data_IF_334789072304
#
_entry.id   IF_334789072304
#
_cell.length_a   1.000
_cell.length_b   1.000
_cell.length_c   1.000
_cell.angle_alpha   90.00
_cell.angle_beta   90.00
_cell.angle_gamma   90.00
#
_symmetry.space_group_name_H-M   'P 1'
#
loop_
_entity.id
_entity.type
_entity.pdbx_description
1 polymer ?
#
# COMPACT_ATOMS: atom_id res chain seq x y z
N UNK A 1 -2.35 -23.10 -51.18
CA UNK A 1 -3.33 -22.12 -51.68
C UNK A 1 -3.34 -21.13 -50.79
N UNK A 2 -2.32 -20.53 -50.49
CA UNK A 2 -2.58 -18.74 -49.69
C UNK A 2 -3.41 -18.76 -50.02
N UNK A 3 -3.71 -17.78 -48.99
CA UNK A 3 -5.19 -16.89 -48.53
C UNK A 3 -4.67 -15.67 -48.56
N UNK A 4 -4.27 -15.15 -49.99
CA UNK A 4 -4.29 -14.10 -50.21
C UNK A 4 -4.88 -12.80 -49.08
N UNK A 5 -4.96 -12.43 -47.76
CA UNK A 5 -5.76 -11.20 -47.05
C UNK A 5 -5.41 -10.21 -47.90
N UNK A 6 -6.82 -10.05 -48.52
CA UNK A 6 -6.94 -8.78 -48.98
C UNK A 6 -6.56 -7.48 -48.06
N UNK A 7 -6.01 -6.82 -47.99
CA UNK A 7 -5.89 -5.72 -46.99
C UNK A 7 -7.03 -4.71 -47.23
N UNK A 8 -7.60 -4.10 -45.77
CA UNK A 8 -8.67 -4.00 -45.38
C UNK A 8 -8.88 -2.55 -46.62
N UNK A 9 -10.24 -1.86 -47.70
CA UNK A 9 -9.69 -0.75 -48.10
C UNK A 9 -9.84 0.32 -47.33
N UNK A 10 -9.70 0.59 -45.71
CA UNK A 10 -9.79 1.31 -44.86
C UNK A 10 -8.65 1.71 -44.92
N UNK A 11 -7.30 1.08 -45.03
CA UNK A 11 -6.32 1.48 -44.79
C UNK A 11 -5.46 2.05 -46.07
N UNK A 12 -6.01 1.65 -47.11
CA UNK A 12 -5.63 3.04 -48.36
C UNK A 12 -6.46 4.04 -48.65
N UNK A 13 -5.53 4.76 -48.93
CA UNK A 13 -5.77 6.57 -49.61
C UNK A 13 -6.56 6.25 -50.82
N UNK A 14 -8.06 6.55 -50.94
CA UNK A 14 -8.93 6.36 -52.12
C UNK A 14 -8.96 7.03 -53.41
N UNK A 15 -7.81 8.06 -52.96
CA UNK A 15 -7.47 9.25 -54.22
C UNK A 15 -6.41 8.71 -54.80
N UNK A 16 -4.87 8.51 -54.19
CA UNK A 16 -4.09 7.91 -54.59
C UNK A 16 -3.62 6.31 -54.93
N UNK A 17 -4.80 5.94 -53.80
CA UNK A 17 -4.33 4.49 -53.64
C UNK A 17 -3.66 3.81 -53.07
N UNK A 18 -2.84 4.50 -52.67
CA UNK A 18 -1.46 4.14 -51.39
C UNK A 18 -1.97 4.00 -49.94
N UNK A 19 -1.13 2.88 -49.24
CA UNK A 19 -1.22 2.93 -47.86
C UNK A 19 -1.41 4.04 -47.17
N UNK A 20 -1.96 4.13 -46.07
CA UNK A 20 -2.16 5.08 -45.13
C UNK A 20 -0.75 5.23 -43.96
N UNK A 21 0.03 6.21 -43.62
CA UNK A 21 0.60 5.79 -43.03
C UNK A 21 1.28 7.14 -41.40
N UNK A 22 1.64 6.98 -40.35
CA UNK A 22 1.76 7.63 -39.25
C UNK A 22 2.21 8.69 -39.73
N UNK A 23 3.02 9.02 -40.49
CA UNK A 23 3.83 10.76 -41.05
C UNK A 23 3.09 11.29 -42.15
N UNK A 24 3.46 10.81 -43.47
CA UNK A 24 3.37 11.79 -44.24
C UNK A 24 2.57 11.04 -45.30
N UNK A 25 1.52 10.44 -45.03
CA UNK A 25 0.11 9.81 -45.33
C UNK A 25 -0.82 9.36 -44.29
N UNK A 26 -0.75 10.85 -43.95
CA UNK A 26 -1.46 10.54 -42.45
C UNK A 26 -2.84 10.03 -43.16
N UNK A 27 -4.19 9.61 -42.73
CA UNK A 27 -5.19 9.61 -43.57
C UNK A 27 -6.04 10.89 -42.36
N UNK A 28 -6.53 11.77 -43.23
CA UNK A 28 -7.55 12.76 -43.03
C UNK A 28 -9.22 12.66 -43.59
N UNK A 29 -9.91 12.99 -42.66
CA UNK A 29 -11.37 12.93 -42.78
C UNK A 29 -11.82 13.92 -43.56
N UNK A 30 -12.23 14.72 -44.68
CA UNK A 30 -12.76 16.08 -45.00
C UNK A 30 -14.19 16.35 -44.07
N UNK A 31 -14.87 17.37 -44.18
CA UNK A 31 -15.71 17.55 -43.54
C UNK A 31 -17.42 16.67 -43.81
N UNK A 32 -17.23 16.54 -45.14
CA UNK A 32 -17.96 15.37 -46.02
C UNK A 32 -18.13 14.09 -45.19
N UNK A 33 -17.21 13.40 -44.66
CA UNK A 33 -16.76 11.99 -44.39
C UNK A 33 -15.71 11.69 -45.17
N UNK A 34 -15.74 11.46 -46.27
CA UNK A 34 -14.43 11.27 -47.17
C UNK A 34 -13.18 11.39 -46.96
N UNK A 35 -12.45 10.14 -46.91
CA UNK A 35 -11.03 10.07 -46.88
C UNK A 35 -10.15 10.19 -47.58
N UNK A 36 -8.99 10.80 -47.65
CA UNK A 36 -7.51 11.43 -48.59
C UNK A 36 -6.56 10.98 -47.69
N UNK A 37 -5.29 10.94 -48.16
CA UNK A 37 -4.14 10.96 -47.34
C UNK A 37 -3.41 12.76 -47.97
N UNK A 38 -2.93 13.52 -46.14
CA UNK A 38 -2.03 14.20 -46.24
C UNK A 38 -1.50 14.83 -47.15
N UNK A 39 -0.54 14.23 -48.39
CA UNK A 39 -0.14 14.35 -48.92
C UNK A 39 -1.26 15.27 -50.68
N UNK A 40 -2.20 13.87 -50.39
CA UNK A 40 -3.12 14.23 -51.40
C UNK A 40 -3.95 15.47 -51.57
N UNK A 41 -3.90 16.14 -49.83
CA UNK A 41 -4.12 17.02 -49.48
C UNK A 41 -3.73 18.42 -49.87
N UNK A 42 -2.57 18.15 -49.89
CA UNK A 42 -1.36 19.07 -49.91
C UNK A 42 -1.13 19.46 -50.76
N UNK A 43 -0.90 18.73 -52.16
CA UNK A 43 -0.52 18.21 -53.51
C UNK A 43 -1.78 19.03 -54.57
N UNK A 44 -2.77 18.31 -54.05
CA UNK A 44 -3.39 18.38 -55.58
C UNK A 44 -4.58 19.06 -55.02
N UNK A 45 -4.96 20.04 -53.95
CA UNK A 45 -6.14 20.59 -53.68
C UNK A 45 -5.37 21.98 -52.75
N UNK A 46 -4.54 22.20 -53.12
CA UNK A 46 -3.74 23.76 -52.72
C UNK A 46 -2.77 24.33 -53.75
N UNK A 47 -3.80 24.19 -54.77
CA UNK A 47 -3.00 24.91 -56.40
C UNK A 47 -2.82 26.38 -56.57
N UNK A 48 -3.61 27.01 -55.52
CA UNK A 48 -3.36 28.27 -55.57
C UNK A 48 -2.82 28.89 -54.19
N UNK A 49 -2.02 29.65 -53.90
CA UNK A 49 -2.02 30.57 -52.59
C UNK A 49 -2.95 31.28 -52.18
N UNK A 50 -3.92 31.89 -53.35
CA UNK A 50 -5.22 32.82 -53.19
C UNK A 50 -6.30 32.12 -53.05
N UNK A 51 -6.28 30.76 -53.30
CA UNK A 51 -7.82 30.08 -53.01
C UNK A 51 -8.29 29.43 -51.79
N UNK A 52 -8.95 30.42 -50.75
CA UNK A 52 -9.23 29.77 -49.55
C UNK A 52 -10.54 28.48 -48.76
N UNK A 53 -10.62 28.03 -50.45
CA UNK A 53 -11.52 27.00 -50.19
C UNK A 53 -11.03 25.76 -50.68
N UNK A 54 -11.04 24.48 -50.27
CA UNK A 54 -10.91 23.22 -50.23
C UNK A 54 -12.18 22.23 -51.22
N UNK A 55 -11.58 21.31 -52.34
CA UNK A 55 -12.59 20.69 -52.64
C UNK A 55 -12.48 19.29 -52.72
N UNK A 56 -13.37 18.66 -52.04
CA UNK A 56 -13.48 17.08 -51.96
C UNK A 56 -13.32 16.24 -53.49
N UNK A 57 -12.18 15.04 -53.69
CA UNK A 57 -12.83 14.76 -54.86
C UNK A 57 -13.60 13.92 -55.45
N UNK A 58 -14.25 13.45 -53.87
CA UNK A 58 -15.03 12.26 -54.49
C UNK A 58 -16.45 13.35 -55.07
N UNK A 59 -17.18 14.28 -53.71
CA UNK A 59 -18.13 14.69 -53.83
C UNK A 59 -18.34 16.01 -53.93
N UNK A 60 -17.24 16.71 -54.60
CA UNK A 60 -16.88 17.88 -54.95
C UNK A 60 -17.73 19.50 -54.10
N UNK A 61 -17.69 18.86 -52.86
CA UNK A 61 -18.52 19.62 -51.32
C UNK A 61 -17.00 20.50 -51.19
N UNK A 62 -17.12 22.21 -51.48
CA UNK A 62 -16.29 22.99 -50.81
C UNK A 62 -16.10 22.93 -49.41
N UNK A 63 -15.19 23.33 -48.72
CA UNK A 63 -14.67 23.86 -47.36
C UNK A 63 -13.67 24.71 -47.27
N UNK A 64 -13.77 26.28 -46.65
CA UNK A 64 -13.23 27.09 -45.77
C UNK A 64 -12.13 26.70 -45.50
N UNK A 65 -10.85 27.39 -45.88
CA UNK A 65 -9.58 27.11 -44.76
C UNK A 65 -9.70 27.29 -43.61
N UNK A 66 -10.42 28.42 -43.35
CA UNK A 66 -10.18 28.88 -41.72
C UNK A 66 -10.95 28.15 -40.60
N UNK A 67 -11.98 26.88 -41.15
CA UNK A 67 -12.37 26.49 -40.14
C UNK A 67 -11.60 24.97 -39.74
N UNK A 68 -10.78 24.67 -40.81
CA UNK A 68 -10.17 23.31 -40.98
C UNK A 68 -8.84 22.89 -40.00
N UNK A 69 -8.08 24.01 -39.65
CA UNK A 69 -6.64 24.12 -38.72
C UNK A 69 -7.14 23.85 -37.27
N UNK A 70 -8.27 24.35 -37.00
CA UNK A 70 -8.55 24.17 -35.48
C UNK A 70 -9.39 22.55 -35.32
N UNK A 71 -10.03 21.73 -36.23
CA UNK A 71 -10.34 20.62 -36.32
C UNK A 71 -9.86 19.49 -37.25
N UNK A 72 -8.96 19.99 -37.87
CA UNK A 72 -8.19 18.84 -38.66
C UNK A 72 -7.02 17.94 -37.44
N UNK A 73 -7.06 17.55 -36.50
CA UNK A 73 -6.86 16.73 -35.51
C UNK A 73 -6.81 15.38 -36.67
N UNK A 74 -5.67 14.76 -36.68
CA UNK A 74 -5.14 13.61 -37.47
C UNK A 74 -5.81 12.73 -36.76
N UNK A 75 -7.18 12.10 -37.60
CA UNK A 75 -7.97 11.17 -37.80
C UNK A 75 -7.33 9.44 -37.74
N UNK A 76 -7.11 9.01 -36.59
CA UNK A 76 -6.30 8.15 -36.88
C UNK A 76 -6.98 6.20 -36.17
N UNK A 77 -7.43 5.58 -37.26
CA UNK A 77 -8.17 4.95 -37.41
C UNK A 77 -8.15 3.95 -36.80
N UNK A 78 -6.57 3.15 -36.53
CA UNK A 78 -6.16 2.40 -35.34
C UNK A 78 -6.20 2.84 -33.80
N UNK A 79 -6.11 4.36 -33.70
CA UNK A 79 -5.88 4.33 -32.51
C UNK A 79 -7.73 4.39 -31.69
N UNK A 80 -8.16 5.08 -32.52
CA UNK A 80 -9.46 5.05 -32.01
C UNK A 80 -10.10 3.74 -31.41
N UNK A 81 -9.92 2.79 -32.19
CA UNK A 81 -10.12 1.33 -32.37
C UNK A 81 -9.57 1.12 -31.06
N UNK A 82 -8.24 1.10 -30.86
CA UNK A 82 -7.70 0.52 -30.33
C UNK A 82 -7.94 1.49 -28.53
N UNK A 83 -8.72 2.65 -28.58
CA UNK A 83 -9.37 3.53 -27.60
C UNK A 83 -10.53 2.93 -26.99
N UNK A 84 -11.33 2.34 -28.18
CA UNK A 84 -12.77 1.83 -27.97
C UNK A 84 -12.71 0.15 -27.44
N UNK A 85 -11.47 -0.41 -27.74
CA UNK A 85 -11.30 -2.08 -26.48
C UNK A 85 -10.82 -1.71 -25.88
N UNK A 86 -10.01 -0.95 -25.23
CA UNK A 86 -9.34 -0.35 -23.88
C UNK A 86 -10.38 0.42 -22.88
N UNK A 87 -11.91 1.05 -23.29
CA UNK A 87 -12.58 1.65 -22.68
C UNK A 87 -13.36 0.38 -22.42
N UNK A 88 -13.82 -0.48 -23.47
CA UNK A 88 -14.89 -1.96 -23.54
C UNK A 88 -13.87 -2.55 -21.83
N UNK A 89 -12.33 -2.83 -22.17
CA UNK A 89 -11.63 -3.29 -21.29
C UNK A 89 -11.64 -2.85 -19.46
N UNK A 90 -11.90 -1.65 -19.60
CA UNK A 90 -12.13 -0.76 -18.45
C UNK A 90 -13.23 -1.38 -17.89
N UNK A 91 -14.43 -0.97 -18.90
CA UNK A 91 -15.99 -1.36 -18.29
C UNK A 91 -15.83 -2.91 -17.63
N UNK A 92 -16.08 -3.81 -18.33
CA UNK A 92 -15.51 -5.80 -18.53
C UNK A 92 -14.86 -5.71 -17.16
N UNK A 93 -13.83 -4.90 -16.26
CA UNK A 93 -13.32 -4.49 -15.32
C UNK A 93 -14.07 -4.44 -14.47
N UNK A 94 -14.49 -3.29 -14.56
CA UNK A 94 -16.34 -2.99 -13.64
C UNK A 94 -16.65 -4.00 -13.19
N UNK A 95 -17.33 -4.19 -13.60
CA UNK A 95 -18.18 -5.50 -13.96
C UNK A 95 -17.90 -6.58 -13.10
N UNK A 96 -16.88 -7.60 -13.41
CA UNK A 96 -15.97 -8.10 -12.90
C UNK A 96 -15.86 -7.84 -11.47
N UNK A 97 -15.27 -6.47 -11.26
CA UNK A 97 -15.34 -5.78 -9.31
C UNK A 97 -16.38 -6.17 -8.86
N UNK A 98 -17.32 -5.47 -9.49
CA UNK A 98 -18.45 -5.22 -8.54
C UNK A 98 -19.25 -6.59 -8.42
N UNK A 99 -19.11 -7.93 -8.97
CA UNK A 99 -19.78 -9.31 -8.83
C UNK A 99 -18.90 -9.78 -7.75
N UNK A 100 -17.81 -9.66 -8.15
CA UNK A 100 -16.44 -10.37 -6.70
C UNK A 100 -17.01 -9.67 -5.33
N UNK A 101 -16.93 -8.45 -5.45
CA UNK A 101 -17.70 -7.77 -4.34
C UNK A 101 -18.75 -8.29 -3.78
N UNK A 102 -20.21 -8.28 -4.79
CA UNK A 102 -21.43 -8.89 -4.01
C UNK A 102 -21.31 -10.33 -3.79
N UNK A 103 -20.17 -11.30 -4.29
CA UNK A 103 -19.67 -13.03 -3.87
C UNK A 103 -18.92 -12.64 -2.64
N UNK A 104 -18.40 -11.82 -2.28
CA UNK A 104 -17.55 -11.29 -0.98
C UNK A 104 -18.61 -10.99 0.07
N UNK A 105 -19.58 -9.72 -0.13
CA UNK A 105 -20.71 -9.80 0.58
C UNK A 105 -21.26 -10.67 1.40
N UNK A 106 -21.94 -11.67 0.04
CA UNK A 106 -22.59 -12.63 0.40
C UNK A 106 -21.87 -14.25 1.44
N UNK A 107 -20.70 -14.12 1.09
CA UNK A 107 -19.45 -14.92 1.34
C UNK A 107 -19.92 -14.24 3.50
N UNK A 108 -19.44 -13.18 3.71
CA UNK A 108 -19.31 -12.48 5.02
C UNK A 108 -20.77 -12.89 5.80
N UNK A 109 -21.62 -12.36 4.90
CA UNK A 109 -23.20 -13.03 5.63
C UNK A 109 -23.13 -14.45 5.77
N UNK A 110 -22.87 -15.13 4.91
CA UNK A 110 -22.90 -16.56 5.67
C UNK A 110 -22.23 -16.97 6.66
N UNK A 111 -20.56 -16.27 6.71
CA UNK A 111 -19.80 -16.80 7.94
C UNK A 111 -20.28 -16.12 9.42
N UNK A 112 -20.89 -14.67 8.93
CA UNK A 112 -21.71 -14.17 10.75
C UNK A 112 -22.89 -14.75 11.02
N UNK A 113 -23.76 -14.99 10.35
CA UNK A 113 -25.13 -16.31 10.65
C UNK A 113 -23.90 -17.73 11.16
N UNK A 114 -22.66 -18.30 10.65
CA UNK A 114 -22.37 -19.14 11.28
C UNK A 114 -21.79 -19.03 12.72
N UNK A 115 -21.39 -17.92 12.63
CA UNK A 115 -20.49 -17.64 14.14
C UNK A 115 -21.52 -16.91 14.95
N UNK A 116 -22.59 -16.49 14.96
CA UNK A 116 -23.80 -16.14 14.89
C UNK A 116 -24.31 -18.02 16.21
N UNK A 117 -24.95 -18.65 15.13
CA UNK A 117 -25.16 -19.95 15.70
C UNK A 117 -24.03 -20.92 16.78
N UNK A 118 -22.91 -20.98 16.37
CA UNK A 118 -22.09 -21.34 17.34
C UNK A 118 -21.31 -20.89 18.85
N UNK A 119 -22.23 -19.67 18.55
CA UNK A 119 -21.73 -18.43 20.00
C UNK A 119 -23.42 -19.13 20.65
N UNK A 120 -24.14 -19.43 20.11
CA UNK A 120 -25.29 -19.87 20.63
C UNK A 120 -25.08 -21.56 21.63
N UNK A 121 -24.56 -22.31 20.04
CA UNK A 121 -24.55 -23.35 20.55
C UNK A 121 -23.61 -23.71 22.03
N UNK A 122 -22.42 -22.66 21.69
CA UNK A 122 -21.25 -22.70 22.96
C UNK A 122 -22.14 -22.32 24.18
N UNK A 123 -23.26 -21.29 24.28
CA UNK A 123 -24.15 -20.84 25.56
C UNK A 123 -25.02 -22.01 26.22
N UNK A 124 -25.33 -22.70 25.05
CA UNK A 124 -26.14 -23.92 25.81
C UNK A 124 -25.24 -25.01 26.40
N UNK A 125 -24.03 -25.15 25.47
CA UNK A 125 -23.24 -26.23 25.88
C UNK A 125 -22.72 -25.27 27.59
N UNK A 126 -22.68 -24.26 27.65
CA UNK A 126 -22.23 -23.96 29.17
C UNK A 126 -22.79 -24.21 30.14
N UNK A 127 -24.20 -23.24 29.32
CA UNK A 127 -25.28 -23.79 30.36
C UNK A 127 -25.72 -25.10 31.10
N UNK A 128 -25.45 -26.38 30.08
CA UNK A 128 -25.46 -27.38 30.25
C UNK A 128 -24.10 -27.92 31.23
N UNK A 129 -23.26 -27.63 31.12
CA UNK A 129 -22.08 -27.92 31.84
C UNK A 129 -22.64 -27.50 33.28
N UNK A 130 -22.82 -26.28 33.51
CA UNK A 130 -22.87 -25.82 34.95
C UNK A 130 -24.16 -26.41 35.77
N UNK A 131 -24.87 -26.91 34.79
CA UNK A 131 -26.34 -28.10 35.16
C UNK A 131 -25.33 -29.44 36.02
N UNK A 132 -24.91 -29.59 35.11
CA UNK A 132 -24.04 -31.16 35.42
C UNK A 132 -22.36 -31.28 36.59
N UNK A 133 -22.15 -29.98 36.87
CA UNK A 133 -21.47 -30.07 37.72
C UNK A 133 -21.15 -30.12 39.16
N UNK A 134 -21.23 -31.50 39.80
CA UNK A 134 -21.16 -31.68 41.35
C UNK A 134 -19.65 -30.96 41.87
N UNK A 135 -20.04 -29.63 42.19
CA UNK A 135 -18.45 -29.92 43.28
C UNK A 135 -16.84 -30.20 43.70
N UNK A 136 -16.59 -30.47 41.89
CA UNK A 136 -15.15 -30.52 41.82
C UNK A 136 -14.65 -29.68 41.03
N UNK A 137 -14.60 -28.77 41.24
CA UNK A 137 -13.86 -27.55 40.32
C UNK A 137 -12.50 -27.95 40.14
N UNK A 138 -12.18 -28.92 39.50
CA UNK A 138 -10.62 -29.13 38.64
C UNK A 138 -10.72 -27.64 37.67
N UNK A 139 -10.06 -26.94 38.33
CA UNK A 139 -9.43 -25.38 37.42
C UNK A 139 -8.85 -25.75 36.40
N UNK A 140 -8.94 -26.56 34.85
CA UNK A 140 -8.24 -26.58 34.13
C UNK A 140 -8.25 -24.96 33.36
N UNK A 141 -7.53 -24.66 33.56
CA UNK A 141 -6.93 -23.35 33.54
C UNK A 141 -6.08 -23.73 31.70
N UNK A 142 -6.86 -23.87 31.27
CA UNK A 142 -5.95 -24.17 29.66
C UNK A 142 -6.45 -23.09 29.25
N UNK A 143 -5.74 -22.19 29.06
CA UNK A 143 -5.77 -21.14 28.51
C UNK A 143 -6.06 -20.95 27.06
N UNK A 144 -6.92 -20.82 26.22
CA UNK A 144 -7.00 -20.74 25.11
C UNK A 144 -6.08 -20.00 23.94
N UNK A 145 -5.04 -19.17 24.64
CA UNK A 145 -4.20 -18.78 24.22
C UNK A 145 -2.93 -20.13 23.66
N UNK A 146 -3.19 -21.19 23.94
CA UNK A 146 -1.78 -22.44 23.95
C UNK A 146 -2.89 -23.16 22.70
N UNK A 147 -3.71 -23.11 21.70
CA UNK A 147 -4.13 -24.05 21.08
C UNK A 147 -4.63 -23.08 19.59
N UNK A 148 -4.55 -21.93 20.15
CA UNK A 148 -4.58 -21.30 18.63
C UNK A 148 -3.61 -20.99 17.50
N UNK A 149 -3.81 -21.88 16.93
CA UNK A 149 -2.96 -21.69 15.11
C UNK A 149 -4.14 -21.11 14.31
N UNK A 150 -3.96 -20.07 13.60
CA UNK A 150 -4.59 -19.45 12.59
C UNK A 150 -5.55 -18.52 13.23
N UNK A 151 -5.08 -17.70 14.46
CA UNK A 151 -5.88 -16.84 14.85
C UNK A 151 -5.16 -15.18 14.57
N UNK A 152 -6.21 -14.34 14.22
CA UNK A 152 -5.94 -12.90 14.34
C UNK A 152 -5.46 -12.51 15.48
N UNK A 153 -4.53 -11.92 15.57
CA UNK A 153 -3.65 -10.96 16.90
C UNK A 153 -3.86 -9.83 16.42
N UNK A 154 -4.56 -9.45 17.43
CA UNK A 154 -4.03 -7.35 17.78
C UNK A 154 -2.56 -7.51 17.96
N UNK A 155 -1.78 -6.20 17.19
CA UNK A 155 -0.47 -6.03 17.20
C UNK A 155 -0.46 -4.88 17.42
N UNK A 156 0.50 -3.89 18.71
CA UNK A 156 0.79 -2.36 18.31
C UNK A 156 2.48 -2.00 18.33
N UNK A 157 2.77 -1.65 17.86
CA UNK A 157 3.97 -0.93 17.16
C UNK A 157 4.35 0.06 18.85
N UNK A 158 5.59 -0.73 19.44
CA UNK A 158 5.98 -0.12 20.78
C UNK A 158 7.54 0.74 20.47
N UNK A 159 8.45 1.55 21.62
CA UNK A 159 9.48 1.63 21.59
C UNK A 159 10.24 0.22 21.91
N UNK A 160 11.66 -0.19 20.74
CA UNK A 160 12.21 -1.24 21.25
C UNK A 160 13.17 -0.69 22.51
N UNK A 161 14.12 -2.01 22.96
CA UNK A 161 15.49 -2.28 23.35
C UNK A 161 16.84 -1.05 22.58
N UNK A 162 16.71 -0.52 21.40
CA UNK A 162 17.18 0.19 20.80
C UNK A 162 16.54 1.42 20.30
N UNK A 163 17.17 2.47 20.37
CA UNK A 163 16.60 3.92 20.29
C UNK A 163 15.96 3.93 18.86
N UNK A 164 15.17 4.56 18.22
CA UNK A 164 14.35 4.11 17.20
C UNK A 164 13.88 3.14 16.40
N UNK A 165 14.17 2.18 16.61
CA UNK A 165 13.55 0.67 16.54
C UNK A 165 12.34 0.64 17.39
N UNK A 166 11.19 0.03 16.13
CA UNK A 166 9.83 -0.10 16.93
C UNK A 166 10.12 -1.56 16.84
N UNK A 167 9.27 -2.31 18.03
CA UNK A 167 8.79 -3.97 18.36
C UNK A 167 7.61 -4.15 18.56
N UNK A 168 6.70 -5.21 17.43
CA UNK A 168 5.64 -5.63 17.62
C UNK A 168 5.48 -6.38 19.11
N UNK A 169 4.12 -5.53 20.08
CA UNK A 169 3.33 -6.00 20.82
C UNK A 169 2.15 -6.37 20.91
N UNK A 170 1.99 -7.90 21.18
CA UNK A 170 0.23 -8.15 21.04
C UNK A 170 -0.37 -8.01 22.06
N UNK A 171 -1.95 -8.04 22.59
CA UNK A 171 -2.39 -7.91 23.60
C UNK A 171 -1.82 -8.39 25.05
N UNK A 172 -1.45 -9.89 24.87
CA UNK A 172 -0.60 -10.25 26.04
C UNK A 172 0.55 -10.69 26.35
N UNK A 173 1.13 -8.92 25.71
CA UNK A 173 2.20 -8.28 25.92
C UNK A 173 3.78 -9.30 25.65
N UNK A 174 3.41 -10.19 24.73
CA UNK A 174 4.76 -10.64 23.83
C UNK A 174 5.67 -10.06 22.80
N UNK A 175 6.56 -9.87 23.17
CA UNK A 175 7.30 -9.00 22.16
C UNK A 175 7.83 -10.02 20.88
N UNK A 176 7.68 -9.08 19.46
CA UNK A 176 7.61 -9.87 18.34
C UNK A 176 9.14 -9.30 17.13
N UNK A 177 9.69 -9.64 16.86
CA UNK A 177 11.29 -9.02 16.20
C UNK A 177 10.70 -9.50 14.70
N UNK A 178 10.74 -8.85 13.95
CA UNK A 178 10.60 -9.13 12.49
C UNK A 178 11.99 -10.13 12.33
N UNK A 179 12.31 -10.70 11.14
CA UNK A 179 12.89 -12.12 10.85
C UNK A 179 14.34 -11.12 9.44
N UNK A 180 14.91 -11.17 9.79
CA UNK A 180 15.86 -10.79 8.79
C UNK A 180 15.86 -11.24 7.44
N UNK A 181 15.31 -12.42 7.19
CA UNK A 181 14.90 -12.99 6.10
C UNK A 181 14.11 -12.20 4.85
N UNK A 182 13.48 -11.19 4.95
CA UNK A 182 12.84 -10.50 4.07
C UNK A 182 11.65 -10.36 3.86
N UNK A 183 10.84 -11.15 4.99
CA UNK A 183 9.63 -11.73 5.24
C UNK A 183 8.67 -11.24 5.84
N UNK A 184 7.42 -11.23 5.14
CA UNK A 184 6.42 -10.61 6.40
C UNK A 184 6.23 -11.43 7.75
N UNK A 185 6.99 -12.49 8.24
CA UNK A 185 7.17 -12.67 9.19
C UNK A 185 7.82 -12.13 10.35
N UNK A 186 7.18 -12.36 11.60
CA UNK A 186 7.98 -12.42 13.29
C UNK A 186 7.79 -13.62 13.79
N UNK A 187 9.26 -13.38 14.39
CA UNK A 187 9.21 -14.57 15.47
C UNK A 187 9.43 -13.70 16.79
N UNK A 188 8.57 -14.69 17.86
CA UNK A 188 8.74 -14.10 19.83
C UNK A 188 10.27 -13.43 19.66
N UNK A 189 10.72 -12.84 20.55
CA UNK A 189 11.78 -12.46 21.29
C UNK A 189 12.25 -13.09 22.25
N UNK A 190 11.88 -14.77 22.58
CA UNK A 190 12.30 -14.97 23.86
C UNK A 190 13.29 -16.36 23.42
N UNK A 191 14.48 -16.21 23.67
CA UNK A 191 15.81 -17.18 23.37
C UNK A 191 15.80 -18.43 23.49
N UNK A 192 15.54 -19.54 22.69
CA UNK A 192 15.88 -20.89 22.98
C UNK A 192 14.94 -21.49 23.17
N UNK A 193 13.23 -21.14 23.00
CA UNK A 193 12.12 -21.92 23.33
C UNK A 193 11.04 -21.75 23.40
N UNK A 194 10.63 -20.44 22.54
CA UNK A 194 9.50 -20.23 21.94
C UNK A 194 9.94 -20.17 20.36
N UNK A 195 8.59 -20.95 19.98
CA UNK A 195 8.82 -20.99 18.69
C UNK A 195 7.57 -20.61 17.40
N UNK A 196 7.06 -19.31 18.57
CA UNK A 196 5.72 -18.24 18.50
C UNK A 196 6.13 -17.76 17.03
N UNK A 197 5.45 -17.83 15.71
CA UNK A 197 5.37 -17.05 14.80
C UNK A 197 4.18 -16.61 14.60
N UNK A 198 4.31 -15.01 14.09
CA UNK A 198 3.44 -14.67 13.59
C UNK A 198 3.51 -14.11 11.68
N UNK A 199 2.62 -13.64 11.05
CA UNK A 199 2.32 -13.63 9.85
C UNK A 199 1.80 -11.96 9.38
N UNK A 200 2.21 -11.26 9.26
CA UNK A 200 1.78 -9.61 8.97
C UNK A 200 0.69 -9.99 7.86
N UNK A 201 -0.26 -9.77 7.52
CA UNK A 201 -1.20 -9.66 6.23
C UNK A 201 -1.31 -8.43 5.85
N UNK A 202 -1.96 -8.43 4.57
CA UNK A 202 -1.64 -7.18 4.15
C UNK A 202 -3.09 -6.01 3.98
N UNK A 203 -3.82 -6.00 5.41
CA UNK A 203 -5.27 -5.31 6.04
C UNK A 203 -4.08 -5.24 6.89
N UNK A 204 -3.29 -5.19 7.51
CA UNK A 204 -2.35 -4.73 8.60
C UNK A 204 -2.72 -5.33 9.95
N UNK A 205 -3.61 -6.40 9.52
CA UNK A 205 -3.43 -7.60 11.06
C UNK A 205 -2.23 -8.25 11.37
N UNK A 206 -2.57 -9.16 11.76
CA UNK A 206 -0.94 -10.29 11.82
C UNK A 206 -1.98 -11.69 12.21
N UNK A 207 -1.39 -12.60 11.72
CA UNK A 207 -2.20 -14.34 11.94
C UNK A 207 -1.03 -14.77 12.46
N UNK A 208 -1.36 -15.34 13.77
CA UNK A 208 -0.43 -16.07 14.67
C UNK A 208 -0.22 -17.34 13.99
N UNK A 209 0.84 -18.16 13.49
CA UNK A 209 1.00 -18.98 12.80
C UNK A 209 1.31 -20.33 13.23
N UNK A 210 2.11 -19.90 14.48
CA UNK A 210 2.32 -20.72 15.49
C UNK A 210 2.35 -20.28 16.78
N UNK A 211 1.57 -20.80 18.23
CA UNK A 211 1.17 -20.60 18.87
C UNK A 211 2.48 -20.06 19.88
N UNK A 212 2.63 -19.43 20.98
CA UNK A 212 3.70 -19.70 22.38
C UNK A 212 3.76 -20.46 23.23
N UNK A 213 4.38 -21.19 23.61
CA UNK A 213 5.22 -22.04 24.46
C UNK A 213 5.73 -21.36 25.56
N UNK A 214 5.04 -21.38 26.65
CA UNK A 214 5.14 -21.56 27.99
C UNK A 214 6.63 -20.34 28.62
N UNK A 215 6.77 -19.02 28.30
CA UNK A 215 7.11 -18.18 28.92
C UNK A 215 6.58 -16.84 29.26
N UNK A 216 7.35 -16.27 30.31
CA UNK A 216 6.13 -15.15 30.83
C UNK A 216 6.00 -14.01 29.78
N UNK A 217 5.35 -12.81 29.86
CA UNK A 217 5.43 -12.06 29.40
C UNK A 217 6.38 -10.69 29.73
N UNK A 218 6.47 -9.77 28.87
CA UNK A 218 7.74 -8.82 29.07
C UNK A 218 7.33 -7.96 29.50
N UNK A 219 6.14 -7.47 29.78
CA UNK A 219 5.37 -6.50 30.46
C UNK A 219 6.21 -5.14 30.99
N UNK A 220 6.76 -5.60 32.07
CA UNK A 220 7.74 -4.69 32.56
C UNK A 220 9.43 -4.05 31.69
N UNK A 221 9.38 -4.93 30.87
CA UNK A 221 10.32 -5.22 29.92
C UNK A 221 10.36 -3.88 29.30
N UNK A 222 9.06 -4.04 28.58
CA UNK A 222 8.63 -3.13 27.18
C UNK A 222 8.30 -1.88 28.15
N UNK A 223 7.74 -1.56 29.42
CA UNK A 223 7.68 -0.39 30.14
C UNK A 223 8.75 0.37 29.96
N UNK A 224 10.16 -0.50 30.31
CA UNK A 224 11.30 0.25 30.88
C UNK A 224 11.88 1.03 29.83
N UNK A 225 11.56 0.02 28.47
CA UNK A 225 11.78 0.44 27.03
C UNK A 225 11.09 1.84 26.83
N UNK A 226 9.97 1.94 26.65
CA UNK A 226 8.95 2.93 26.86
C UNK A 226 9.69 4.61 27.37
N UNK A 227 10.22 4.07 28.66
CA UNK A 227 10.48 5.26 29.53
C UNK A 227 12.15 5.45 29.35
N UNK A 228 12.77 4.75 29.03
CA UNK A 228 14.00 4.93 28.60
C UNK A 228 14.15 6.15 27.08
N UNK A 229 13.01 5.40 26.05
CA UNK A 229 13.27 5.69 24.53
C UNK A 229 12.79 7.64 24.98
N UNK A 230 11.67 7.58 26.55
CA UNK A 230 11.47 8.76 26.16
C UNK A 230 12.53 9.68 26.83
N UNK A 231 13.05 9.57 27.75
CA UNK A 231 14.39 10.34 28.28
C UNK A 231 15.15 10.42 27.29
N UNK A 232 15.70 9.50 26.41
CA UNK A 232 16.55 9.84 24.56
C UNK A 232 15.59 10.99 23.61
N UNK A 233 14.34 10.84 23.94
CA UNK A 233 14.04 11.98 22.99
C UNK A 233 13.98 13.22 23.75
N UNK A 234 13.86 13.16 25.42
CA UNK A 234 13.75 14.86 25.66
C UNK A 234 15.05 15.23 25.90
N UNK A 235 16.95 14.13 25.94
CA UNK A 235 17.75 14.32 25.58
C UNK A 235 18.27 14.92 24.33
N UNK A 236 17.61 14.31 23.42
CA UNK A 236 17.68 14.88 21.67
C UNK A 236 17.29 16.39 22.17
N UNK A 237 16.11 16.33 22.30
CA UNK A 237 15.08 17.86 21.75
C UNK A 237 15.26 18.95 22.88
N UNK A 238 15.63 18.60 23.80
CA UNK A 238 15.67 19.63 25.02
C UNK A 238 17.37 19.90 25.36
N UNK A 239 18.13 21.01 25.97
CA UNK A 239 19.28 21.31 26.30
C UNK A 239 19.07 21.43 27.92
N UNK A 240 18.10 20.26 28.58
CA UNK A 240 18.25 20.16 29.89
C UNK A 240 19.11 19.23 30.56
N UNK A 241 19.40 19.44 31.43
CA UNK A 241 20.61 18.28 32.12
C UNK A 241 20.06 17.13 32.51
N UNK A 242 21.13 16.02 31.83
CA UNK A 242 20.62 14.69 32.22
C UNK A 242 19.52 14.25 33.19
N UNK A 243 20.36 14.78 33.97
CA UNK A 243 19.63 14.36 35.69
C UNK A 243 18.46 14.90 35.72
N UNK A 244 18.21 16.06 35.24
CA UNK A 244 16.66 16.62 35.51
C UNK A 244 15.72 16.19 34.16
N UNK A 245 16.37 15.90 33.34
CA UNK A 245 15.06 14.93 32.20
C UNK A 245 14.50 13.34 33.55
N UNK A 246 16.08 12.86 33.64
CA UNK A 246 15.82 11.44 34.05
C UNK A 246 15.19 11.53 35.76
N UNK A 247 15.14 12.56 36.31
CA UNK A 247 13.96 13.15 37.26
C UNK A 247 12.41 13.20 37.33
N UNK A 248 12.55 14.00 36.03
CA UNK A 248 10.67 14.11 35.65
C UNK A 248 10.47 13.30 35.26
N UNK A 249 11.37 12.29 34.17
CA UNK A 249 10.62 10.95 33.85
C UNK A 249 9.87 10.06 34.59
N UNK A 250 11.17 9.88 35.55
CA UNK A 250 11.24 8.80 36.75
C UNK A 250 9.89 9.10 37.84
N UNK A 251 9.47 10.55 38.04
CA UNK A 251 8.27 11.53 38.35
C UNK A 251 7.03 11.42 37.78
N UNK A 252 7.01 10.94 36.09
CA UNK A 252 5.93 10.09 35.65
C UNK A 252 5.64 9.35 35.48
N UNK A 253 6.27 8.34 35.75
CA UNK A 253 6.24 6.96 36.16
C UNK A 253 7.11 6.14 36.91
N UNK A 254 6.54 6.33 38.20
CA UNK A 254 6.92 6.03 39.36
C UNK A 254 6.96 4.67 39.45
N UNK A 255 6.17 3.63 38.73
CA UNK A 255 6.17 2.15 38.34
C UNK A 255 7.01 1.69 38.23
N UNK A 256 7.75 2.24 37.34
CA UNK A 256 8.91 2.15 36.57
C UNK A 256 10.81 2.05 37.06
N UNK A 257 10.75 0.67 37.20
CA UNK A 257 12.27 0.30 38.10
C UNK A 257 13.23 1.11 37.35
N UNK A 258 13.86 1.96 37.24
CA UNK A 258 14.60 2.73 36.64
C UNK A 258 15.83 3.09 36.94
N UNK A 259 17.19 2.47 37.44
CA UNK A 259 17.95 4.13 37.90
C UNK A 259 18.63 4.49 36.87
N UNK A 260 19.26 5.58 37.18
CA UNK A 260 20.30 6.65 36.88
C UNK A 260 21.70 5.78 37.07
N UNK A 261 21.96 5.39 35.70
CA UNK A 261 23.57 4.52 36.35
C UNK A 261 24.09 5.53 34.85
N UNK A 262 25.73 4.77 34.84
CA UNK A 262 26.55 5.57 33.62
C UNK A 262 26.10 5.23 32.54
N UNK A 263 25.80 4.03 32.30
CA UNK A 263 25.22 3.44 30.67
C UNK A 263 23.86 4.61 30.29
N UNK A 264 23.39 4.48 30.85
CA UNK A 264 21.76 5.68 30.23
C UNK A 264 22.36 7.14 30.15
N UNK A 265 23.53 7.56 31.31
CA UNK A 265 23.58 8.91 31.24
C UNK A 265 24.20 8.95 29.39
N UNK A 266 25.49 7.70 29.37
CA UNK A 266 26.20 7.64 27.80
C UNK A 266 25.45 7.55 27.08
N UNK A 267 24.08 6.84 26.97
CA UNK A 267 23.33 6.85 25.52
C UNK A 267 22.58 8.18 25.66
N UNK A 268 21.66 8.76 26.74
CA UNK A 268 21.30 10.04 26.87
C UNK A 268 22.40 11.02 26.02
N UNK A 269 23.66 11.36 26.44
CA UNK A 269 24.31 12.68 25.88
C UNK A 269 24.66 12.33 24.92
N UNK A 270 24.90 11.21 23.84
CA UNK A 270 25.37 10.86 22.70
C UNK A 270 23.72 11.33 22.05
N UNK A 271 22.37 11.59 22.24
CA UNK A 271 21.17 11.99 21.97
C UNK A 271 21.18 13.09 21.97
N UNK A 272 21.78 14.05 22.93
CA UNK A 272 21.96 15.42 22.90
C UNK A 272 22.90 16.00 22.19
N UNK A 273 23.79 15.14 21.56
CA UNK A 273 25.02 15.31 20.49
C UNK A 273 24.39 15.47 19.05
N UNK A 274 23.92 14.81 19.12
CA UNK A 274 22.97 14.44 17.31
C UNK A 274 22.46 15.56 17.22
N UNK A 275 21.41 16.51 18.14
CA UNK A 275 20.76 17.67 17.93
C UNK A 275 21.70 18.75 17.98
N UNK A 276 23.02 18.87 18.58
CA UNK A 276 23.91 19.60 18.58
C UNK A 276 24.46 20.19 17.18
N UNK A 277 24.19 21.42 16.72
CA UNK A 277 24.63 21.65 15.37
C UNK A 277 26.66 21.48 15.58
N UNK A 278 26.83 20.76 14.92
CA UNK A 278 28.49 20.07 14.61
C UNK A 278 29.46 21.47 14.69
N UNK A 279 29.96 21.77 15.30
CA UNK A 279 31.27 23.31 15.70
C UNK A 279 31.76 23.71 14.13
N UNK A 280 31.63 24.70 13.39
CA UNK A 280 31.60 24.71 12.44
C UNK A 280 33.00 24.91 12.44
N UNK A 281 34.19 24.04 11.69
CA UNK A 281 35.41 23.76 11.96
C UNK A 281 36.56 25.20 11.72
N UNK A 282 35.61 26.16 10.57
CA UNK A 282 36.01 27.97 10.44
C UNK A 282 36.35 28.62 12.06
N UNK A 283 35.55 28.30 12.99
CA UNK A 283 35.35 29.12 14.17
C UNK A 283 37.02 28.92 15.28
N UNK A 284 37.77 28.00 14.96
CA UNK A 284 39.08 27.91 15.40
C UNK A 284 40.23 28.48 14.97
N UNK A 285 40.05 29.10 14.19
CA UNK A 285 41.00 29.77 13.41
C UNK A 285 40.89 31.77 13.80
N UNK A 286 40.21 32.04 14.94
CA UNK A 286 40.23 33.38 15.30
C UNK A 286 40.72 33.65 16.60
N UNK A 287 41.42 32.62 17.31
CA UNK A 287 41.80 32.99 19.01
C UNK A 287 43.41 32.84 18.74
N UNK A 288 44.28 32.94 17.79
CA UNK A 288 45.42 33.38 18.02
C UNK A 288 45.68 34.76 17.83
#
# INVERSE_FOLDING_TARGET
MDRIEEEPEWTKCRFCYLKFNDCVRSPMILPCGHRICLLCHNEELVDSHDNPSVECPYCRSRFHRQETEATLKSYHPIKDMALSMALNSIEMAKIKRQQAEGERASLIERHTAELAENKNLLAEMTEKFLLLAPRTAVVLKVTMADLLHNVIVECRQVPGSKFGFTVLVCEHKHVWHKNDQGGSFYRCSEKGGCFGRIKALDNGTYLMTNGHNGHANKAAEIEKYAVVNEMLVRARDTSQPMRSIFEAVREAHPNVGIGYDAKLQRKMQRHDQISRPSPNPLTKLKLL
#
